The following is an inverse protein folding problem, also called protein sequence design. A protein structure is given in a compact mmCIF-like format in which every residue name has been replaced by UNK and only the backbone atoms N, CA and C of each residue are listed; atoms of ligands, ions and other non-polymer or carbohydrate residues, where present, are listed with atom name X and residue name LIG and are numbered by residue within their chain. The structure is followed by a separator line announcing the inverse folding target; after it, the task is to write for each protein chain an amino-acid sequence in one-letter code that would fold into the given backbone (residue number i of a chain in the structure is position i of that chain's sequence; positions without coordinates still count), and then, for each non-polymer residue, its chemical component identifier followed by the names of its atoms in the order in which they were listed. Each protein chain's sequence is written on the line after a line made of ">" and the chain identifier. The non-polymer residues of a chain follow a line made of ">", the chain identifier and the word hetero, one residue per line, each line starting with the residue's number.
data_IF_100140573001
#
_entry.id   IF_100140573001
#
_cell.length_a   1.000
_cell.length_b   1.000
_cell.length_c   1.000
_cell.angle_alpha   90.00
_cell.angle_beta   90.00
_cell.angle_gamma   90.00
#
_symmetry.space_group_name_H-M   'P 1'
#
loop_
_entity.id
_entity.type
_entity.pdbx_description
1 polymer ?
#
# COMPACT_ATOMS: atom_id res chain seq x y z
N UNK A 1 14.08 -8.60 -13.55
CA UNK A 1 14.49 -9.44 -12.78
C UNK A 1 14.78 -9.59 -11.29
N UNK A 2 14.67 -10.08 -10.32
CA UNK A 2 15.09 -9.98 -8.77
C UNK A 2 14.68 -11.39 -7.87
N UNK A 3 15.72 -10.89 -6.84
CA UNK A 3 16.21 -11.37 -5.81
C UNK A 3 15.11 -11.62 -4.51
N UNK A 4 14.31 -12.64 -3.72
CA UNK A 4 13.73 -13.21 -2.66
C UNK A 4 14.93 -13.75 -1.79
N UNK A 5 14.17 -13.43 -0.58
CA UNK A 5 14.62 -14.23 0.13
C UNK A 5 13.50 -14.59 1.04
N UNK A 6 12.95 -15.86 0.56
CA UNK A 6 11.51 -16.71 1.24
C UNK A 6 12.33 -17.50 2.92
N UNK A 7 10.55 -17.61 3.32
CA UNK A 7 11.07 -18.00 5.12
C UNK A 7 12.46 -18.81 5.24
N UNK A 8 12.60 -19.91 4.50
CA UNK A 8 13.81 -20.62 4.32
C UNK A 8 15.37 -20.10 4.42
N UNK A 9 15.08 -18.91 4.45
CA UNK A 9 16.56 -18.13 4.52
C UNK A 9 17.47 -17.88 3.04
N UNK A 10 17.14 -19.23 2.22
CA UNK A 10 17.68 -19.05 0.76
C UNK A 10 17.77 -17.50 0.38
N UNK A 11 18.58 -17.23 -1.13
CA UNK A 11 18.14 -16.45 -2.01
C UNK A 11 17.82 -17.22 -3.44
N UNK A 12 16.52 -17.02 -3.83
CA UNK A 12 15.58 -17.46 -4.80
C UNK A 12 15.80 -16.04 -5.95
N UNK A 13 16.33 -16.36 -7.03
CA UNK A 13 15.92 -15.53 -8.04
C UNK A 13 14.76 -15.47 -8.91
N UNK A 14 13.89 -15.03 -9.05
CA UNK A 14 12.09 -15.04 -9.26
C UNK A 14 12.26 -14.11 -11.25
N UNK A 15 12.03 -15.00 -12.12
CA UNK A 15 11.81 -14.07 -13.12
C UNK A 15 10.54 -14.52 -14.05
N UNK A 16 10.56 -14.16 -15.02
CA UNK A 16 8.63 -14.68 -16.26
C UNK A 16 9.60 -16.45 -16.55
N UNK A 17 11.20 -16.67 -16.46
CA UNK A 17 11.47 -18.38 -17.06
C UNK A 17 11.87 -19.22 -16.05
N UNK A 18 12.03 -18.24 -14.84
CA UNK A 18 12.76 -18.73 -13.58
C UNK A 18 12.06 -18.74 -12.40
N UNK A 19 11.42 -19.41 -11.76
CA UNK A 19 10.48 -19.45 -10.45
C UNK A 19 9.22 -18.55 -11.01
N UNK A 20 8.50 -18.54 -12.02
CA UNK A 20 7.65 -17.53 -12.26
C UNK A 20 6.24 -17.08 -11.24
N UNK A 21 5.81 -18.06 -10.56
CA UNK A 21 5.19 -18.26 -9.53
C UNK A 21 5.61 -17.12 -8.30
N UNK A 22 6.96 -17.56 -8.22
CA UNK A 22 7.22 -16.44 -7.29
C UNK A 22 7.11 -14.84 -7.57
N UNK A 23 7.60 -14.86 -8.81
CA UNK A 23 7.40 -13.65 -9.59
C UNK A 23 6.24 -13.05 -9.44
N UNK A 24 5.28 -13.67 -9.95
CA UNK A 24 4.03 -12.87 -9.74
C UNK A 24 4.04 -13.06 -8.53
N UNK A 25 3.81 -13.74 -7.51
CA UNK A 25 4.05 -13.12 -5.91
C UNK A 25 4.52 -12.04 -5.48
N UNK A 26 5.60 -11.70 -5.70
CA UNK A 26 6.48 -10.44 -5.95
C UNK A 26 5.87 -9.38 -6.44
N UNK A 27 4.81 -9.29 -7.26
CA UNK A 27 5.11 -8.37 -8.36
C UNK A 27 2.71 -8.33 -7.81
N UNK A 28 2.68 -8.50 -6.99
CA UNK A 28 1.35 -8.39 -6.41
C UNK A 28 0.78 -9.17 -5.54
N UNK A 29 1.69 -9.92 -4.49
CA UNK A 29 1.25 -10.44 -2.79
C UNK A 29 2.11 -9.34 -1.67
N UNK A 30 3.04 -8.43 -2.00
CA UNK A 30 3.80 -7.44 -1.28
C UNK A 30 4.78 -8.60 -0.81
N UNK A 31 4.78 -8.54 0.79
CA UNK A 31 5.78 -9.31 1.95
C UNK A 31 5.62 -10.41 1.96
N UNK A 32 4.20 -10.87 1.78
CA UNK A 32 3.48 -12.01 2.11
C UNK A 32 4.37 -13.65 1.61
N UNK A 33 5.21 -13.30 0.64
CA UNK A 33 5.84 -14.28 0.26
C UNK A 33 7.57 -14.05 0.35
N UNK A 34 8.00 -13.38 1.02
CA UNK A 34 9.30 -13.13 1.20
C UNK A 34 9.68 -11.58 0.55
N UNK A 35 11.05 -11.19 1.58
CA UNK A 35 11.29 -10.23 1.00
C UNK A 35 12.16 -9.88 -0.05
N UNK A 36 11.87 -8.95 -0.62
CA UNK A 36 12.33 -8.69 -2.43
C UNK A 36 13.95 -8.32 -2.06
N UNK A 37 14.56 -8.19 -2.34
CA UNK A 37 16.60 -7.89 -2.14
C UNK A 37 17.16 -7.29 -3.09
N UNK A 38 16.25 -7.28 -4.68
CA UNK A 38 16.76 -6.71 -5.66
C UNK A 38 15.54 -6.82 -6.75
N UNK A 39 15.55 -5.49 -7.47
CA UNK A 39 14.63 -5.48 -8.46
C UNK A 39 15.46 -5.20 -9.53
N UNK A 40 15.56 -5.51 -11.26
CA UNK A 40 15.72 -5.38 -12.56
C UNK A 40 14.22 -4.37 -12.95
N UNK A 41 14.83 -3.42 -13.40
CA UNK A 41 13.39 -2.08 -14.30
C UNK A 41 13.91 -1.95 -15.76
N UNK A 42 12.86 -2.42 -16.48
CA UNK A 42 13.07 -1.73 -17.73
C UNK A 42 12.78 0.11 -17.60
N UNK A 43 14.08 1.20 -17.74
CA UNK A 43 13.70 2.75 -17.81
C UNK A 43 13.50 2.39 -19.42
N UNK A 44 12.62 3.76 -19.89
CA UNK A 44 12.64 4.32 -20.21
C UNK A 44 12.95 5.68 -20.36
N UNK A 45 13.84 6.50 -21.27
CA UNK A 45 13.72 7.95 -21.49
C UNK A 45 12.82 8.83 -20.94
N UNK A 46 13.18 9.34 -19.64
CA UNK A 46 11.97 10.65 -19.59
C UNK A 46 11.69 11.48 -20.60
N UNK A 47 10.62 12.27 -20.77
CA UNK A 47 9.75 12.74 -21.46
C UNK A 47 10.83 14.51 -20.77
N UNK A 48 10.89 15.38 -21.53
CA UNK A 48 11.25 16.63 -21.31
C UNK A 48 10.44 17.48 -20.44
N UNK A 49 10.28 17.39 -19.07
CA UNK A 49 9.24 17.99 -18.61
C UNK A 49 10.17 19.14 -17.52
N UNK A 50 9.22 20.55 -18.22
CA UNK A 50 9.45 21.78 -17.85
C UNK A 50 8.83 21.79 -16.52
N UNK A 51 9.65 21.50 -15.19
CA UNK A 51 9.13 21.81 -13.94
C UNK A 51 9.28 23.15 -13.74
N UNK A 52 8.33 24.00 -14.03
CA UNK A 52 8.20 25.32 -13.49
C UNK A 52 8.21 25.59 -12.21
N UNK A 53 9.12 26.06 -11.47
CA UNK A 53 9.10 26.49 -10.16
C UNK A 53 8.44 28.10 -10.07
N UNK A 54 7.19 27.68 -9.73
CA UNK A 54 6.39 29.03 -9.30
C UNK A 54 6.74 29.10 -8.12
N UNK A 55 8.14 30.03 -7.64
CA UNK A 55 8.96 30.76 -6.29
C UNK A 55 7.65 32.01 -6.34
N UNK A 56 6.93 31.43 -5.50
CA UNK A 56 6.20 32.71 -4.54
C UNK A 56 7.10 33.05 -3.57
N UNK A 57 7.88 34.82 -3.48
CA UNK A 57 8.74 35.05 -2.83
C UNK A 57 8.26 33.86 -1.17
N UNK A 58 9.45 34.27 -0.89
CA UNK A 58 9.54 33.23 1.22
C UNK A 58 8.70 33.64 1.53
N UNK A 59 8.78 32.83 2.89
CA UNK A 59 8.15 33.11 4.06
C UNK A 59 6.92 32.41 4.56
N UNK A 60 6.33 31.30 4.57
CA UNK A 60 5.32 30.73 5.57
C UNK A 60 5.96 30.81 6.72
N UNK A 61 6.17 31.61 7.49
CA UNK A 61 6.13 31.90 8.94
C UNK A 61 4.94 32.11 9.59
N UNK A 62 3.72 30.68 10.20
CA UNK A 62 2.33 31.28 10.34
C UNK A 62 2.92 31.32 12.19
N UNK A 63 3.51 32.43 12.09
CA UNK A 63 3.59 33.04 13.33
C UNK A 63 2.16 33.47 14.01
N UNK A 64 1.08 33.11 14.21
CA UNK A 64 -0.15 34.23 15.20
C UNK A 64 0.46 35.88 15.28
N UNK A 65 0.20 36.32 13.86
CA UNK A 65 0.27 37.95 15.12
C UNK A 65 -0.82 38.18 15.87
N UNK A 66 -0.33 39.10 17.09
CA UNK A 66 -1.55 39.23 17.72
C UNK A 66 -2.39 40.22 17.46
N UNK A 67 -3.78 40.09 17.79
CA UNK A 67 -4.04 39.93 19.20
C UNK A 67 -5.14 38.21 19.01
N UNK A 68 -4.70 37.20 19.53
CA UNK A 68 -5.15 35.87 19.60
C UNK A 68 -5.08 35.51 20.97
N UNK A 69 -5.64 35.83 22.09
CA UNK A 69 -5.92 35.44 23.43
C UNK A 69 -6.51 34.05 23.26
N UNK A 70 -5.36 32.86 23.36
CA UNK A 70 -5.61 31.91 23.50
C UNK A 70 -4.36 31.27 24.33
N UNK A 71 -4.30 31.40 25.36
CA UNK A 71 -3.36 30.47 26.42
C UNK A 71 -3.78 29.51 26.78
N UNK A 72 -3.74 28.17 26.42
CA UNK A 72 -3.58 27.25 26.90
C UNK A 72 -3.71 26.00 25.96
N UNK A 73 -2.75 26.17 24.68
CA UNK A 73 -2.23 24.53 23.95
C UNK A 73 -0.80 24.50 23.66
N UNK A 74 -0.32 23.92 24.83
CA UNK A 74 1.09 23.24 24.47
C UNK A 74 1.27 22.90 23.92
N UNK A 75 1.95 22.50 22.75
CA UNK A 75 2.00 21.47 21.69
C UNK A 75 1.18 19.92 22.00
N UNK A 76 0.28 19.49 21.86
CA UNK A 76 -0.17 18.21 22.08
C UNK A 76 0.77 17.51 21.01
N UNK A 77 1.73 16.51 22.06
CA UNK A 77 2.55 15.56 20.98
C UNK A 77 1.51 14.71 20.20
N UNK A 78 2.11 14.64 18.95
CA UNK A 78 0.92 14.17 18.19
C UNK A 78 0.37 12.94 18.15
N UNK A 79 -1.07 12.42 17.92
CA UNK A 79 -1.39 11.50 18.65
C UNK A 79 -0.56 10.37 17.71
N UNK A 80 -0.16 9.15 18.06
CA UNK A 80 0.47 8.09 17.78
C UNK A 80 -0.19 7.38 16.92
N UNK A 81 0.30 7.47 15.46
CA UNK A 81 -0.92 7.01 14.18
C UNK A 81 -1.52 5.50 14.77
N UNK A 82 -1.01 4.84 15.37
CA UNK A 82 -1.30 3.68 16.12
C UNK A 82 -3.01 3.90 16.92
N UNK A 83 -2.73 4.94 17.71
CA UNK A 83 -3.93 5.43 18.63
C UNK A 83 -4.87 5.69 17.34
N UNK A 84 -4.57 6.60 16.33
CA UNK A 84 -5.26 7.39 15.34
C UNK A 84 -6.53 6.13 14.81
N UNK A 85 -5.44 5.15 14.43
CA UNK A 85 -6.20 4.52 13.07
C UNK A 85 -7.10 3.62 14.68
N UNK A 86 -7.00 3.17 15.54
CA UNK A 86 -7.54 2.16 16.26
C UNK A 86 -8.79 3.02 16.67
N UNK A 87 -9.13 4.69 16.53
CA UNK A 87 -10.62 4.78 17.16
C UNK A 87 -11.50 4.38 16.31
N UNK A 88 -12.51 3.91 16.53
CA UNK A 88 -13.34 2.94 16.26
C UNK A 88 -14.33 4.53 15.46
N UNK A 89 -14.48 5.14 15.58
CA UNK A 89 -15.13 6.22 15.20
C UNK A 89 -14.78 6.94 13.78
N UNK A 90 -12.99 6.73 13.95
CA UNK A 90 -12.40 7.22 12.01
C UNK A 90 -12.71 6.11 11.59
N UNK A 91 -12.71 4.48 12.00
CA UNK A 91 -12.63 3.21 11.15
C UNK A 91 -14.15 3.47 10.57
N UNK A 92 -14.84 3.23 11.52
CA UNK A 92 -16.33 2.82 11.41
C UNK A 92 -17.00 4.24 10.41
N UNK A 93 -16.50 5.49 10.18
CA UNK A 93 -16.69 6.68 9.01
C UNK A 93 -16.07 6.03 7.72
N UNK A 94 -14.68 5.45 7.93
CA UNK A 94 -14.71 4.97 6.99
C UNK A 94 -14.94 4.27 6.19
N UNK A 95 -14.96 2.96 6.74
CA UNK A 95 -15.85 2.18 6.09
C UNK A 95 -17.53 2.29 5.61
N UNK A 96 -17.56 2.99 6.68
CA UNK A 96 -19.63 3.56 5.94
C UNK A 96 -19.00 4.61 4.19
N UNK A 97 -18.21 5.29 4.16
CA UNK A 97 -17.46 6.03 2.98
C UNK A 97 -17.25 5.00 1.74
N UNK A 98 -16.59 4.32 2.10
CA UNK A 98 -15.93 3.21 0.89
C UNK A 98 -17.43 2.34 0.80
N UNK A 99 -18.19 2.05 1.44
CA UNK A 99 -19.25 1.12 0.94
C UNK A 99 -20.12 2.29 0.80
N UNK A 100 -20.35 3.36 0.69
CA UNK A 100 -20.75 4.24 -0.41
C UNK A 100 -20.58 4.28 -1.30
N UNK A 101 -19.29 4.50 -1.87
CA UNK A 101 -18.68 4.99 -2.96
C UNK A 101 -18.69 3.54 -3.99
N UNK A 102 -18.27 2.43 -3.27
CA UNK A 102 -18.74 1.09 -4.07
C UNK A 102 -20.49 1.01 -4.92
N UNK A 103 -21.30 1.04 -3.54
CA UNK A 103 -22.29 1.26 -4.14
C UNK A 103 -22.95 2.47 -5.00
N UNK A 104 -22.17 3.52 -4.90
CA UNK A 104 -22.57 4.28 -6.16
C UNK A 104 -21.80 4.19 -7.89
N UNK A 105 -20.36 3.21 -7.42
CA UNK A 105 -19.55 3.18 -8.69
C UNK A 105 -20.29 1.94 -9.59
N UNK A 106 -20.86 1.01 -8.59
CA UNK A 106 -21.85 -0.37 -9.14
C UNK A 106 -22.99 0.27 -9.77
N UNK A 107 -24.01 1.15 -9.10
CA UNK A 107 -24.59 1.96 -9.87
C UNK A 107 -24.74 2.77 -11.29
N UNK A 108 -23.08 3.38 -11.10
CA UNK A 108 -22.76 3.91 -12.57
C UNK A 108 -22.29 3.09 -13.47
N UNK A 109 -21.88 1.99 -13.28
CA UNK A 109 -20.98 1.04 -14.16
C UNK A 109 -19.57 1.28 -13.86
N UNK A 110 -19.36 1.74 -13.11
CA UNK A 110 -17.81 2.57 -13.09
C UNK A 110 -17.00 1.46 -11.99
N UNK A 111 -18.38 1.05 -11.32
CA UNK A 111 -17.02 -0.29 -10.03
C UNK A 111 -16.11 -0.86 -11.18
N UNK A 112 -14.50 -0.66 -10.36
CA UNK A 112 -13.49 -1.80 -10.62
C UNK A 112 -13.37 -2.44 -9.33
N UNK A 113 -13.71 -3.80 -9.62
CA UNK A 113 -13.32 -4.77 -7.88
C UNK A 113 -12.32 -5.32 -7.85
N UNK A 114 -10.72 -4.66 -8.89
CA UNK A 114 -9.76 -4.67 -8.61
C UNK A 114 -9.24 -3.73 -7.20
N UNK A 115 -8.99 -3.99 -6.33
CA UNK A 115 -8.39 -3.32 -5.25
C UNK A 115 -6.85 -3.64 -4.79
N UNK A 116 -6.10 -2.52 -5.11
CA UNK A 116 -4.73 -2.47 -5.41
C UNK A 116 -4.70 -2.44 -3.81
N UNK A 117 -3.03 -3.19 -3.34
CA UNK A 117 -3.04 -3.79 -1.92
C UNK A 117 -2.93 -2.27 -1.29
N UNK A 118 -1.62 -1.30 -2.02
CA UNK A 118 -1.40 0.10 -1.11
C UNK A 118 -2.33 1.00 -1.13
N UNK A 119 -3.92 0.94 -1.51
CA UNK A 119 -4.59 1.78 -1.43
C UNK A 119 -5.89 1.29 -0.68
N UNK A 120 -5.62 -0.03 -0.69
CA UNK A 120 -6.90 -1.11 0.22
C UNK A 120 -6.59 -0.86 2.18
N UNK A 121 -7.92 -0.39 2.73
CA UNK A 121 -8.13 -0.40 4.35
C UNK A 121 -7.61 -1.34 4.72
N UNK A 122 -7.34 -1.48 5.99
CA UNK A 122 -7.06 -2.91 7.14
C UNK A 122 -8.00 -4.15 6.69
N UNK A 123 -9.22 -3.24 6.97
CA UNK A 123 -10.24 -4.19 6.64
C UNK A 123 -10.92 -4.64 5.34
N UNK A 124 -10.60 -4.37 4.23
CA UNK A 124 -10.68 -4.55 2.66
C UNK A 124 -9.67 -6.40 2.47
N UNK A 125 -9.88 -7.09 1.70
CA UNK A 125 -9.56 -7.87 1.16
C UNK A 125 -9.05 -7.66 -0.24
N UNK A 126 -7.75 -7.13 0.10
CA UNK A 126 -7.20 -6.95 -1.65
C UNK A 126 -6.76 -8.16 -2.15
N UNK A 127 -6.11 -9.11 -1.70
CA UNK A 127 -6.12 -10.44 -2.26
C UNK A 127 -7.09 -11.09 -2.89
N UNK A 128 -7.93 -10.94 -2.53
CA UNK A 128 -9.31 -11.67 -3.00
C UNK A 128 -9.68 -11.00 -4.00
N UNK A 129 -9.50 -9.29 -4.04
CA UNK A 129 -9.56 -8.86 -5.67
C UNK A 129 -8.85 -9.52 -7.14
N UNK A 130 -7.58 -10.14 -6.52
CA UNK A 130 -7.10 -10.80 -7.72
C UNK A 130 -7.60 -12.40 -8.09
N UNK A 131 -8.88 -12.57 -8.14
CA UNK A 131 -9.96 -13.35 -8.29
C UNK A 131 -9.20 -15.00 -7.28
N UNK A 132 -9.79 -16.24 -7.86
CA UNK A 132 -9.83 -17.11 -7.01
C UNK A 132 -8.65 -17.99 -8.05
N UNK A 133 -8.33 -17.87 -8.84
CA UNK A 133 -7.41 -18.40 -9.47
C UNK A 133 -6.52 -18.38 -9.59
N UNK A 134 -5.99 -16.90 -9.08
CA UNK A 134 -4.84 -15.95 -8.68
C UNK A 134 -4.64 -16.26 -7.66
N UNK A 135 -5.45 -15.98 -6.79
CA UNK A 135 -5.44 -16.77 -5.14
C UNK A 135 -5.05 -18.08 -4.76
N UNK A 136 -5.32 -18.66 -5.47
CA UNK A 136 -4.94 -20.11 -5.65
C UNK A 136 -3.63 -20.17 -6.43
N UNK A 137 -3.22 -19.95 -6.77
CA UNK A 137 -1.92 -19.83 -7.35
C UNK A 137 -0.72 -19.15 -5.82
N UNK A 138 -1.40 -18.15 -5.67
CA UNK A 138 -0.55 -17.02 -4.59
C UNK A 138 -0.77 -18.60 -3.14
N UNK A 139 -1.90 -18.75 -3.13
CA UNK A 139 -1.71 -19.55 -1.72
C UNK A 139 -0.51 -20.89 -1.96
N UNK A 140 -0.93 -21.74 -3.21
CA UNK A 140 -0.03 -22.49 -3.48
C UNK A 140 1.63 -22.61 -3.49
N UNK A 141 1.82 -21.00 -3.65
CA UNK A 141 3.17 -20.11 -3.50
C UNK A 141 3.78 -19.71 -2.34
N UNK A 142 2.77 -19.32 -1.02
CA UNK A 142 2.67 -19.55 0.14
C UNK A 142 3.18 -20.93 0.77
N UNK A 143 2.30 -21.97 0.28
CA UNK A 143 2.56 -23.66 1.23
C UNK A 143 4.22 -24.11 0.33
N UNK A 144 4.68 -23.53 -0.68
CA UNK A 144 5.76 -24.16 -1.21
C UNK A 144 7.08 -23.30 -0.68
N UNK A 145 7.24 -21.90 -0.38
CA UNK A 145 7.95 -21.07 -0.12
C UNK A 145 8.10 -20.32 1.50
N UNK A 146 6.52 -20.51 2.06
CA UNK A 146 6.59 -20.37 3.71
C UNK A 146 5.74 -21.02 4.35
N UNK A 147 5.99 -22.98 4.50
CA UNK A 147 5.91 -23.33 5.41
C UNK A 147 5.61 -23.48 6.79
N UNK A 148 6.21 -22.19 7.42
CA UNK A 148 5.67 -22.27 8.27
C UNK A 148 4.72 -20.92 8.55
N UNK A 149 4.46 -20.18 7.81
CA UNK A 149 3.66 -19.00 7.38
C UNK A 149 3.82 -17.96 8.27
N UNK A 150 5.34 -17.77 8.26
CA UNK A 150 6.07 -16.40 9.16
C UNK A 150 5.75 -15.17 8.32
N UNK A 151 5.49 -15.23 7.14
CA UNK A 151 4.79 -14.19 6.16
C UNK A 151 3.23 -13.81 6.54
N UNK A 152 2.28 -13.06 7.07
CA UNK A 152 1.43 -13.13 7.63
C UNK A 152 1.30 -11.62 8.02
N UNK A 153 -0.16 -11.03 7.22
CA UNK A 153 -0.50 -9.73 7.57
C UNK A 153 -2.11 -10.34 8.79
#
# INVERSE_FOLDING_TARGET
>A
MGAAVPADGSLVNGNAESHPGLFLALNGGGNNFGTPTSFTLSTYPPPKFRAESRGTLGKIHLWCTPPCSNTDETPKQPIPYDELLASPMLSGLASEMIGRVDKTSEAEASYVGYLFMNDADHEQDAIAAYGEENVGRLRDMQAKYDPGRMFRD
#
